data_IF_222856501366
#
_entry.id   IF_222856501366
#
_cell.length_a   1.000
_cell.length_b   1.000
_cell.length_c   1.000
_cell.angle_alpha   90.00
_cell.angle_beta   90.00
_cell.angle_gamma   90.00
#
_symmetry.space_group_name_H-M   'P 1'
#
loop_
_entity.id
_entity.type
_entity.pdbx_description
1 polymer ?
#
# COMPACT_ATOMS: atom_id res chain seq x y z
N UNK A 1 -20.03 0.98 -15.02
CA UNK A 1 -18.63 1.23 -13.95
C UNK A 1 -19.08 2.12 -13.02
N UNK A 2 -17.85 2.69 -11.95
CA UNK A 2 -17.61 3.31 -10.73
C UNK A 2 -16.51 3.98 -11.07
N UNK A 3 -16.17 5.06 -10.56
CA UNK A 3 -14.68 5.40 -9.96
C UNK A 3 -14.69 6.00 -8.61
N UNK A 4 -14.05 5.54 -7.43
CA UNK A 4 -14.16 5.39 -6.46
C UNK A 4 -12.59 6.40 -5.65
N UNK A 5 -12.89 7.36 -4.90
CA UNK A 5 -11.81 7.63 -4.22
C UNK A 5 -10.79 7.05 -2.95
N UNK A 6 -10.11 6.68 -2.90
CA UNK A 6 -9.52 5.91 -1.77
C UNK A 6 -8.85 6.73 -1.15
N UNK A 7 -8.64 6.84 -0.09
CA UNK A 7 -7.99 7.79 0.90
C UNK A 7 -7.49 6.25 1.67
N UNK A 8 -5.90 6.47 2.36
CA UNK A 8 -6.26 5.25 3.56
C UNK A 8 -6.25 4.13 3.49
N UNK A 9 -6.62 3.66 1.97
CA UNK A 9 -7.04 2.52 2.08
C UNK A 9 -9.18 1.74 1.90
N UNK A 10 -9.38 3.23 2.23
CA UNK A 10 -10.78 3.15 2.46
C UNK A 10 -11.20 3.88 1.48
N UNK A 11 -12.51 3.47 0.60
CA UNK A 11 -13.28 4.23 -0.34
C UNK A 11 -14.17 5.36 0.19
N UNK A 12 -13.58 6.55 0.07
CA UNK A 12 -14.56 7.93 0.44
C UNK A 12 -15.39 8.30 -0.38
N UNK A 13 -15.11 8.44 -1.60
CA UNK A 13 -16.22 8.47 -2.50
C UNK A 13 -16.61 7.66 -3.63
N UNK A 14 -17.86 7.41 -4.01
CA UNK A 14 -18.21 6.68 -4.96
C UNK A 14 -19.12 7.32 -5.66
N UNK A 15 -19.15 7.45 -7.28
CA UNK A 15 -19.55 7.93 -8.35
C UNK A 15 -20.04 6.78 -9.67
N UNK A 16 -21.11 6.45 -10.27
CA UNK A 16 -21.25 6.18 -11.46
C UNK A 16 -21.18 6.60 -12.41
N UNK A 17 -20.34 5.88 -13.54
CA UNK A 17 -19.71 6.87 -14.70
C UNK A 17 -20.22 5.98 -16.06
N UNK A 18 -20.48 6.76 -16.84
CA UNK A 18 -20.66 6.39 -18.57
C UNK A 18 -19.58 5.37 -18.93
N UNK A 19 -19.84 4.64 -19.58
CA UNK A 19 -18.77 3.36 -20.07
C UNK A 19 -18.32 3.44 -20.97
N UNK A 20 -18.06 4.79 -21.53
CA UNK A 20 -16.87 5.56 -22.45
C UNK A 20 -15.89 6.14 -22.21
N UNK A 21 -16.63 7.03 -21.59
CA UNK A 21 -15.72 8.75 -21.05
C UNK A 21 -16.36 9.06 -19.74
N UNK A 22 -16.12 9.58 -18.28
CA UNK A 22 -16.31 10.37 -17.82
C UNK A 22 -15.41 11.37 -17.52
N UNK A 23 -15.53 12.51 -16.93
CA UNK A 23 -14.75 13.58 -15.98
C UNK A 23 -15.43 14.08 -15.09
N UNK A 24 -14.36 14.52 -14.04
CA UNK A 24 -15.02 15.06 -12.83
C UNK A 24 -13.75 15.61 -11.61
N UNK A 25 -14.27 16.12 -10.50
CA UNK A 25 -13.08 16.19 -9.33
C UNK A 25 -13.94 15.65 -7.76
N UNK A 26 -13.29 15.92 -6.99
CA UNK A 26 -13.42 15.75 -5.57
C UNK A 26 -12.72 16.65 -5.02
N UNK A 27 -13.43 17.33 -3.70
CA UNK A 27 -12.97 18.34 -3.09
C UNK A 27 -12.04 17.85 -1.45
N UNK A 28 -11.30 17.53 -1.24
CA UNK A 28 -10.86 16.58 -0.29
C UNK A 28 -9.84 17.18 0.76
N UNK A 29 -10.66 17.64 2.47
CA UNK A 29 -10.05 17.87 3.14
C UNK A 29 -8.86 16.94 4.14
N UNK A 30 -7.58 17.24 3.65
CA UNK A 30 -6.63 16.49 4.29
C UNK A 30 -5.97 17.14 5.61
N UNK A 31 -6.75 17.13 7.04
CA UNK A 31 -6.73 17.40 8.27
C UNK A 31 -5.25 16.65 8.74
N UNK A 32 -4.95 15.52 8.50
CA UNK A 32 -3.49 14.57 8.76
C UNK A 32 -2.51 14.35 7.35
N UNK A 33 -1.39 13.90 7.37
CA UNK A 33 -1.00 13.27 6.64
C UNK A 33 -1.64 12.11 5.51
N UNK A 34 -2.21 11.74 4.45
CA UNK A 34 -3.33 10.73 3.89
C UNK A 34 -2.10 10.10 2.87
N UNK A 35 -2.89 9.30 2.09
CA UNK A 35 -2.50 9.29 1.01
C UNK A 35 -3.94 8.85 -0.30
N UNK A 36 -4.04 9.16 -1.53
CA UNK A 36 -5.17 9.25 -2.27
C UNK A 36 -4.96 8.56 -3.75
N UNK A 37 -5.89 7.97 -3.96
CA UNK A 37 -5.98 7.26 -5.07
C UNK A 37 -7.30 7.02 -5.87
N UNK A 38 -7.49 6.76 -6.98
CA UNK A 38 -8.49 6.81 -7.76
C UNK A 38 -8.59 5.39 -8.24
N UNK A 39 -9.40 4.35 -8.22
CA UNK A 39 -9.94 3.10 -8.62
C UNK A 39 -11.55 3.22 -9.79
N UNK A 40 -11.02 2.53 -10.55
CA UNK A 40 -12.10 2.30 -11.70
C UNK A 40 -12.90 0.74 -11.65
N UNK A 41 -13.93 1.10 -10.99
CA UNK A 41 -14.53 -0.53 -10.89
C UNK A 41 -15.25 -0.90 -12.17
N UNK A 42 -15.04 -2.01 -13.21
CA UNK A 42 -15.83 -2.16 -14.52
C UNK A 42 -16.26 -3.82 -14.24
N UNK A 43 -17.35 -3.81 -14.91
CA UNK A 43 -17.58 -5.17 -14.99
C UNK A 43 -18.03 -5.60 -16.45
N UNK A 44 -17.65 -6.90 -16.75
CA UNK A 44 -18.42 -7.51 -18.31
C UNK A 44 -19.08 -8.51 -17.62
N UNK A 45 -20.31 -8.56 -18.72
CA UNK A 45 -21.57 -8.54 -18.89
C UNK A 45 -22.04 -10.51 -17.94
N UNK A 46 -20.73 -11.20 -18.02
CA UNK A 46 -21.10 -12.43 -17.46
C UNK A 46 -19.55 -12.51 -16.82
N UNK A 47 -18.61 -11.01 -16.09
CA UNK A 47 -17.60 -11.67 -15.05
C UNK A 47 -18.71 -10.44 -13.78
N UNK A 48 -18.03 -11.34 -12.68
CA UNK A 48 -18.20 -10.55 -11.74
C UNK A 48 -17.08 -9.40 -11.74
N UNK A 49 -17.48 -7.97 -10.58
CA UNK A 49 -16.70 -6.92 -11.21
C UNK A 49 -15.17 -6.90 -10.37
N UNK A 50 -14.35 -6.10 -11.18
CA UNK A 50 -13.10 -6.19 -11.21
C UNK A 50 -12.47 -4.54 -11.26
N UNK A 51 -11.33 -4.51 -10.45
CA UNK A 51 -10.37 -3.22 -10.48
C UNK A 51 -10.52 -2.96 -12.25
N UNK A 52 -10.78 -2.19 -12.93
CA UNK A 52 -10.76 -1.85 -14.36
C UNK A 52 -8.94 -1.52 -14.68
N UNK A 53 -8.64 -0.33 -13.73
CA UNK A 53 -7.90 0.49 -13.76
C UNK A 53 -7.61 1.15 -12.26
N UNK A 54 -6.58 1.73 -12.01
CA UNK A 54 -5.90 2.72 -10.70
C UNK A 54 -5.12 3.63 -11.29
N UNK A 55 -5.09 4.95 -10.25
CA UNK A 55 -3.85 5.85 -10.45
C UNK A 55 -2.94 5.10 -9.72
N UNK A 56 -1.62 5.82 -9.96
CA UNK A 56 -0.72 5.94 -8.75
C UNK A 56 -1.28 6.85 -7.38
N UNK A 57 -0.53 6.39 -6.10
CA UNK A 57 -1.38 7.02 -4.97
C UNK A 57 -0.91 8.46 -5.15
N UNK A 58 -1.23 9.44 -4.68
CA UNK A 58 -0.52 10.82 -4.40
C UNK A 58 -0.23 10.76 -2.95
N UNK A 59 0.42 11.52 -2.46
CA UNK A 59 1.19 11.33 -0.86
C UNK A 59 0.72 12.85 -0.81
N UNK A 60 0.09 12.87 0.62
CA UNK A 60 -0.47 14.44 0.98
C UNK A 60 0.22 14.34 2.60
N UNK A 61 1.39 15.47 2.69
CA UNK A 61 1.92 15.44 3.30
C UNK A 61 1.62 16.59 4.58
N UNK A 62 0.62 16.56 5.62
CA UNK A 62 0.48 17.63 6.76
C UNK A 62 1.43 17.75 7.67
N UNK A 63 1.84 18.78 8.15
CA UNK A 63 2.53 19.07 8.94
C UNK A 63 2.61 18.69 10.66
N UNK A 64 3.30 17.96 11.26
CA UNK A 64 2.70 17.63 12.28
C UNK A 64 1.91 16.68 12.81
N UNK A 65 1.61 15.96 11.29
CA UNK A 65 0.90 14.66 11.21
C UNK A 65 1.69 13.38 10.24
N UNK A 66 1.78 12.22 10.89
CA UNK A 66 2.57 11.44 10.60
C UNK A 66 1.64 10.74 9.45
N UNK A 67 2.31 10.22 8.21
CA UNK A 67 1.25 9.13 7.24
C UNK A 67 1.91 7.36 7.90
N UNK A 68 0.81 7.12 8.68
CA UNK A 68 0.78 6.18 8.82
C UNK A 68 -0.90 5.05 9.18
N UNK A 69 -1.67 4.42 8.64
CA UNK A 69 -2.17 3.78 8.30
C UNK A 69 -2.38 2.48 9.13
N UNK A 70 -2.51 2.34 10.04
CA UNK A 70 -1.71 0.77 11.06
C UNK A 70 -2.34 -0.58 10.22
N UNK A 71 -3.66 -0.15 9.56
CA UNK A 71 -3.93 -1.37 8.93
C UNK A 71 -3.29 -1.79 7.73
N UNK A 72 -2.63 -0.41 6.94
CA UNK A 72 -1.98 -0.62 5.11
C UNK A 72 -0.60 -1.06 5.60
N UNK A 73 -0.11 -0.51 7.49
CA UNK A 73 1.41 -0.62 7.46
C UNK A 73 1.44 -2.45 7.83
N UNK A 74 0.93 -2.93 8.38
CA UNK A 74 0.73 -4.61 8.36
C UNK A 74 0.89 -5.47 7.67
N UNK A 75 -0.20 -5.13 6.57
CA UNK A 75 -0.22 -5.29 5.23
C UNK A 75 0.42 -5.47 4.20
N UNK A 76 1.36 -3.75 4.32
CA UNK A 76 2.68 -3.44 3.65
C UNK A 76 3.61 -4.10 4.17
N UNK A 77 4.41 -4.67 5.14
CA UNK A 77 5.34 -4.92 6.20
C UNK A 77 4.87 -6.73 5.59
N UNK A 78 3.79 -7.31 5.52
CA UNK A 78 3.46 -9.22 5.11
C UNK A 78 3.91 -8.59 3.51
N UNK A 79 3.63 -8.00 2.60
CA UNK A 79 3.89 -7.77 1.36
C UNK A 79 4.98 -7.22 0.90
N UNK A 80 6.27 -6.70 1.64
CA UNK A 80 8.11 -6.47 1.56
C UNK A 80 8.47 -7.92 1.87
N UNK A 81 8.09 -8.66 2.93
CA UNK A 81 8.40 -10.04 3.23
C UNK A 81 8.33 -10.79 2.35
N UNK A 82 7.04 -11.04 1.87
CA UNK A 82 6.72 -11.69 0.15
C UNK A 82 7.55 -11.76 -0.84
N UNK A 83 8.24 -10.59 -0.50
CA UNK A 83 8.53 -10.14 -2.04
C UNK A 83 10.30 -9.85 -1.60
N UNK A 84 10.94 -10.30 -0.74
CA UNK A 84 12.18 -10.34 0.17
C UNK A 84 11.55 -12.40 0.04
N UNK A 85 11.51 -12.87 0.13
CA UNK A 85 11.04 -14.28 -0.05
C UNK A 85 11.11 -14.48 -1.65
N UNK A 86 10.38 -14.27 -2.19
CA UNK A 86 10.75 -14.21 -3.75
C UNK A 86 11.77 -14.08 -4.24
N UNK A 87 12.34 -13.08 -4.11
CA UNK A 87 13.55 -12.32 -4.88
C UNK A 87 14.86 -13.54 -4.28
N UNK A 88 14.93 -13.98 -2.69
CA UNK A 88 15.82 -14.69 -2.26
C UNK A 88 15.61 -16.18 -2.48
N UNK A 89 14.45 -17.12 -2.97
CA UNK A 89 13.78 -17.84 -2.99
C UNK A 89 13.59 -18.57 -4.98
N UNK A 90 12.60 -17.83 -5.63
CA UNK A 90 11.94 -18.12 -6.93
C UNK A 90 12.46 -17.36 -8.26
N UNK A 91 12.72 -16.29 -7.09
CA UNK A 91 12.67 -14.80 -8.30
C UNK A 91 14.44 -15.10 -9.17
N UNK A 92 14.33 -15.19 -10.90
CA UNK A 92 15.77 -15.44 -11.67
C UNK A 92 16.28 -14.03 -11.26
N UNK A 93 17.58 -14.93 -10.81
CA UNK A 93 18.70 -14.06 -10.75
C UNK A 93 19.84 -13.72 -11.76
N UNK A 94 19.45 -12.90 -12.50
CA UNK A 94 20.07 -12.75 -13.77
C UNK A 94 21.49 -11.38 -13.54
N UNK A 95 21.54 -10.78 -12.27
CA UNK A 95 22.13 -9.91 -12.13
C UNK A 95 22.63 -9.63 -10.46
N UNK A 96 23.78 -10.33 -10.13
CA UNK A 96 23.46 -10.21 -8.84
C UNK A 96 23.45 -8.69 -8.08
N UNK A 97 23.85 -7.36 -8.84
CA UNK A 97 23.96 -6.25 -8.27
C UNK A 97 22.73 -5.84 -8.24
N UNK A 98 22.10 -6.30 -8.96
CA UNK A 98 20.42 -5.77 -9.06
C UNK A 98 20.00 -6.22 -8.34
N UNK A 99 20.22 -7.38 -7.72
CA UNK A 99 19.59 -8.51 -6.61
C UNK A 99 19.99 -7.56 -5.51
N UNK A 100 21.20 -7.27 -5.08
CA UNK A 100 21.80 -6.64 -3.64
C UNK A 100 21.10 -5.46 -3.79
N UNK A 101 20.91 -4.82 -4.94
CA UNK A 101 20.01 -3.09 -4.89
C UNK A 101 18.80 -3.49 -3.92
N UNK A 102 17.95 -4.55 -5.08
CA UNK A 102 16.69 -4.51 -4.66
C UNK A 102 16.44 -5.32 -3.15
N UNK A 103 17.42 -5.99 -2.62
CA UNK A 103 17.09 -6.32 -1.08
C UNK A 103 17.69 -5.27 -0.29
N UNK A 104 18.25 -4.68 -0.51
CA UNK A 104 18.72 -3.48 0.15
C UNK A 104 17.74 -2.79 0.38
N UNK A 105 16.94 -2.67 -0.44
CA UNK A 105 15.82 -1.16 -0.58
C UNK A 105 14.78 -2.17 0.22
N UNK A 106 13.99 -3.19 -0.04
CA UNK A 106 13.10 -4.08 0.98
C UNK A 106 13.49 -3.91 2.29
N UNK A 107 14.80 -4.43 2.76
CA UNK A 107 15.04 -4.87 3.78
C UNK A 107 15.05 -3.40 4.80
N UNK A 108 15.51 -2.13 4.02
CA UNK A 108 15.69 -0.64 4.45
C UNK A 108 14.15 -0.49 4.43
N UNK A 109 13.02 -0.26 3.47
CA UNK A 109 11.72 -0.12 3.96
C UNK A 109 11.18 -1.15 5.13
N UNK A 110 11.09 -2.76 5.21
CA UNK A 110 11.16 -3.52 6.08
C UNK A 110 11.12 -2.35 7.41
N UNK A 111 12.69 -2.41 7.76
CA UNK A 111 12.80 -1.89 9.06
C UNK A 111 12.35 -0.34 9.53
N UNK A 112 12.19 0.38 8.44
CA UNK A 112 11.90 1.60 8.68
C UNK A 112 10.39 1.76 9.20
N UNK A 113 9.19 0.88 8.11
CA UNK A 113 7.95 0.61 8.53
C UNK A 113 7.96 0.22 10.16
N UNK A 114 8.27 -1.20 10.06
CA UNK A 114 8.61 -1.90 11.62
C UNK A 114 8.64 -1.05 12.58
N UNK A 115 9.96 -0.34 12.76
CA UNK A 115 10.28 0.62 13.92
C UNK A 115 8.89 1.41 13.72
N UNK A 116 8.59 2.29 12.87
CA UNK A 116 7.26 3.08 13.10
C UNK A 116 6.54 3.05 13.45
N UNK A 117 5.82 1.33 13.36
CA UNK A 117 5.12 0.69 14.03
C UNK A 117 5.16 0.71 15.52
N UNK A 118 6.28 0.64 16.17
CA UNK A 118 6.47 0.16 17.36
C UNK A 118 6.55 1.58 17.90
N UNK A 119 7.24 2.59 17.55
CA UNK A 119 7.06 3.59 17.97
C UNK A 119 6.10 4.57 18.28
N UNK A 120 4.77 3.99 17.08
CA UNK A 120 3.74 4.70 17.52
C UNK A 120 2.45 3.51 17.74
N UNK A 121 3.04 2.78 18.65
CA UNK A 121 2.37 1.76 19.61
C UNK A 121 1.26 0.73 18.96
N UNK A 122 1.84 0.30 17.56
CA UNK A 122 1.34 -0.88 17.04
C UNK A 122 1.63 -1.95 16.65
N UNK A 123 1.35 -2.67 17.62
CA UNK A 123 1.46 -3.97 17.69
C UNK A 123 0.96 -4.88 16.36
N UNK A 124 1.92 -6.18 16.04
CA UNK A 124 1.99 -6.76 15.10
C UNK A 124 2.34 -8.00 15.65
N UNK A 125 2.16 -9.09 14.83
CA UNK A 125 2.81 -10.42 14.88
C UNK A 125 3.61 -10.67 13.92
N UNK A 126 5.09 -11.16 14.73
CA UNK A 126 5.94 -11.60 14.01
C UNK A 126 6.10 -13.11 13.35
N UNK A 127 7.09 -12.95 12.59
CA UNK A 127 7.46 -14.57 11.66
C UNK A 127 8.71 -14.48 12.95
N UNK A 128 8.65 -16.39 13.15
CA UNK A 128 10.02 -16.67 13.71
C UNK A 128 11.16 -16.10 13.29
N UNK A 129 11.24 -15.23 12.12
CA UNK A 129 12.81 -15.21 11.75
C UNK A 129 12.27 -13.65 12.06
N UNK A 130 11.83 -12.73 12.38
CA UNK A 130 11.67 -11.62 12.94
C UNK A 130 11.07 -11.13 14.23
N UNK A 131 11.41 -12.08 14.51
CA UNK A 131 11.45 -11.97 16.10
C UNK A 131 12.13 -11.38 17.26
N UNK A 132 11.91 -10.40 18.17
CA UNK A 132 12.98 -9.26 18.61
C UNK A 132 12.65 -9.64 19.93
N UNK A 133 13.67 -9.27 20.88
CA UNK A 133 13.01 -9.13 22.51
C UNK A 133 12.55 -8.57 23.39
N UNK A 134 11.94 -7.44 22.18
CA UNK A 134 11.13 -6.24 23.40
C UNK A 134 9.99 -7.07 23.19
N UNK A 135 9.37 -7.61 22.54
CA UNK A 135 8.32 -8.45 22.88
C UNK A 135 7.94 -9.42 24.12
N UNK A 136 8.95 -9.31 24.67
CA UNK A 136 9.23 -10.53 25.91
C UNK A 136 9.42 -9.93 27.17
#
# INVERSE_FOLDING_TARGET
SRVELVVNGEVRESVAVGPWQAAGHWSVKADKSCWLALLVRGHYEDKPEIIAAHTSPVMVSVEGSELLAAADAVTILEQVEGALAYLDTIGTRADEAAYKRMRLVLVSAHRALHNRMHQLGHYHDHTPVTDHPEHH
#
